data_IF_266277361652
#
_entry.id   IF_266277361652
#
_cell.length_a   1.000
_cell.length_b   1.000
_cell.length_c   1.000
_cell.angle_alpha   90.00
_cell.angle_beta   90.00
_cell.angle_gamma   90.00
#
_symmetry.space_group_name_H-M   'P 1'
#
loop_
_entity.id
_entity.type
_entity.pdbx_description
1 polymer ?
#
# COMPACT_ATOMS: atom_id res chain seq x y z
N UNK A 1 -21.35 -3.64 -13.09
CA UNK A 1 -20.32 -4.95 -12.28
C UNK A 1 -19.14 -4.14 -11.06
N UNK A 2 -18.78 -4.95 -10.00
CA UNK A 2 -17.86 -4.23 -9.21
C UNK A 2 -17.16 -2.98 -9.80
N UNK A 3 -16.78 -2.84 -10.81
CA UNK A 3 -16.80 -1.64 -11.53
C UNK A 3 -17.06 0.07 -11.31
N UNK A 4 -18.32 0.00 -11.23
CA UNK A 4 -19.20 0.99 -11.20
C UNK A 4 -19.52 1.82 -9.72
N UNK A 5 -19.45 0.90 -9.09
CA UNK A 5 -19.51 1.20 -7.45
C UNK A 5 -18.47 1.91 -6.53
N UNK A 6 -16.82 1.92 -7.45
CA UNK A 6 -16.08 2.72 -6.43
C UNK A 6 -16.09 4.30 -7.10
N UNK A 7 -16.98 4.95 -6.61
CA UNK A 7 -16.72 6.13 -6.41
C UNK A 7 -15.94 7.32 -5.28
N UNK A 8 -14.23 6.57 -5.33
CA UNK A 8 -14.02 7.64 -5.20
C UNK A 8 -13.75 9.02 -5.67
N UNK A 9 -14.39 9.99 -5.10
CA UNK A 9 -14.75 11.10 -5.82
C UNK A 9 -13.67 12.12 -5.28
N UNK A 10 -12.23 11.62 -4.90
CA UNK A 10 -10.83 12.35 -4.90
C UNK A 10 -10.85 12.86 -6.46
N UNK A 11 -10.36 13.98 -6.25
CA UNK A 11 -9.33 14.63 -7.26
C UNK A 11 -8.63 13.84 -7.40
N UNK A 12 -7.82 13.40 -8.38
CA UNK A 12 -6.53 12.63 -8.89
C UNK A 12 -5.84 13.26 -7.89
N UNK A 13 -5.24 12.51 -6.55
CA UNK A 13 -4.27 12.83 -6.40
C UNK A 13 -2.92 12.73 -7.50
N UNK A 14 -1.58 13.59 -6.60
CA UNK A 14 -0.78 13.40 -7.73
C UNK A 14 -0.29 11.95 -8.31
N UNK A 15 -0.83 11.78 -9.40
CA UNK A 15 -0.65 9.93 -10.03
C UNK A 15 0.24 9.67 -9.51
N UNK A 16 0.94 8.30 -9.66
CA UNK A 16 1.93 7.47 -9.43
C UNK A 16 2.95 8.39 -11.02
N UNK A 17 3.96 8.47 -11.31
CA UNK A 17 4.17 8.98 -12.45
C UNK A 17 4.45 7.81 -13.07
N UNK A 18 3.76 8.50 -14.11
CA UNK A 18 3.58 8.06 -15.41
C UNK A 18 4.25 6.68 -15.90
N UNK A 19 3.69 5.48 -16.17
CA UNK A 19 4.31 4.18 -16.15
C UNK A 19 5.97 3.96 -16.58
N UNK A 20 6.05 4.62 -17.81
CA UNK A 20 7.17 4.68 -18.69
C UNK A 20 8.50 5.73 -16.89
N UNK A 21 8.26 6.14 -16.54
CA UNK A 21 9.14 6.44 -14.96
C UNK A 21 9.93 5.77 -14.81
N UNK A 22 9.09 4.50 -14.54
CA UNK A 22 9.29 3.51 -12.98
C UNK A 22 9.66 2.46 -14.28
N UNK A 23 10.07 2.30 -15.71
CA UNK A 23 10.24 1.32 -16.81
C UNK A 23 9.52 0.17 -16.63
N UNK A 24 8.00 0.61 -16.42
CA UNK A 24 6.79 -0.66 -16.75
C UNK A 24 6.43 -1.21 -18.04
N UNK A 25 6.63 -1.65 -18.53
CA UNK A 25 6.62 -2.19 -20.42
C UNK A 25 5.04 -2.66 -20.71
N UNK A 26 3.96 -1.92 -20.84
CA UNK A 26 2.62 -1.96 -21.09
C UNK A 26 2.83 -3.23 -22.40
N UNK A 27 3.17 -3.42 -23.20
CA UNK A 27 3.36 -4.32 -23.79
C UNK A 27 3.51 -5.83 -23.28
N UNK A 28 4.06 -6.01 -22.39
CA UNK A 28 3.60 -6.95 -21.82
C UNK A 28 2.86 -7.28 -20.93
N UNK A 29 2.47 -6.14 -20.08
CA UNK A 29 1.23 -6.50 -19.48
C UNK A 29 1.46 -6.04 -17.90
N UNK A 30 2.89 -5.30 -17.81
CA UNK A 30 3.21 -5.15 -16.55
C UNK A 30 2.43 -3.84 -15.85
N UNK A 31 2.23 -4.36 -14.98
CA UNK A 31 1.38 -3.26 -14.00
C UNK A 31 1.89 -2.73 -12.66
N UNK A 32 1.74 -1.49 -12.56
CA UNK A 32 1.80 -0.91 -10.76
C UNK A 32 0.78 -1.47 -10.54
N UNK A 33 0.60 -2.36 -9.01
CA UNK A 33 -0.55 -2.39 -8.37
C UNK A 33 -0.25 -2.05 -7.13
N UNK A 34 -1.16 -2.18 -6.17
CA UNK A 34 -0.69 -1.87 -4.61
C UNK A 34 -1.51 -3.12 -3.76
N UNK A 35 -0.36 -2.81 -2.49
CA UNK A 35 -0.69 -4.17 -1.88
C UNK A 35 -0.86 -3.42 -0.33
N UNK A 36 -1.89 -3.55 0.36
CA UNK A 36 -2.53 -2.93 1.65
C UNK A 36 -1.84 -4.56 2.81
N UNK A 37 -1.47 -4.00 3.74
CA UNK A 37 -1.03 -4.94 5.02
C UNK A 37 -0.77 -4.07 6.28
N UNK A 38 -0.98 -4.31 7.25
CA UNK A 38 -0.68 -4.03 8.70
C UNK A 38 0.77 -3.27 9.04
N UNK A 39 0.60 -2.31 9.63
CA UNK A 39 1.66 -1.87 9.71
C UNK A 39 3.14 -2.93 10.48
N UNK A 40 2.50 -3.51 11.07
CA UNK A 40 3.51 -5.00 11.71
C UNK A 40 4.44 -5.73 11.01
N UNK A 41 3.74 -5.77 9.51
CA UNK A 41 3.89 -6.61 8.16
C UNK A 41 5.16 -5.56 7.49
N UNK A 42 5.25 -4.52 7.29
CA UNK A 42 5.76 -3.75 6.31
C UNK A 42 7.33 -3.87 6.70
N UNK A 43 8.16 -4.18 8.02
CA UNK A 43 9.57 -4.46 7.99
C UNK A 43 9.80 -6.25 7.67
N UNK A 44 9.06 -7.09 7.79
CA UNK A 44 9.44 -8.15 7.52
C UNK A 44 9.34 -8.52 5.79
N UNK A 45 8.37 -7.61 5.29
CA UNK A 45 7.92 -7.76 3.91
C UNK A 45 8.75 -6.63 2.86
N UNK A 46 9.56 -5.57 3.44
CA UNK A 46 10.51 -5.11 3.24
C UNK A 46 12.01 -5.81 3.03
N UNK A 47 11.92 -6.33 4.07
CA UNK A 47 13.42 -7.72 4.23
C UNK A 47 13.22 -9.09 3.50
N UNK A 48 12.22 -9.53 2.95
CA UNK A 48 12.09 -10.96 2.38
C UNK A 48 10.86 -10.98 1.33
N UNK A 49 10.51 -9.38 0.83
CA UNK A 49 9.37 -9.35 0.33
C UNK A 49 8.15 -9.71 0.23
N UNK A 50 7.22 -10.17 -0.75
CA UNK A 50 6.12 -11.00 -0.98
C UNK A 50 5.77 -12.43 -0.72
N UNK A 51 5.65 -13.16 0.33
CA UNK A 51 5.55 -14.72 0.37
C UNK A 51 3.93 -15.52 -0.35
N UNK A 52 3.79 -16.10 -1.02
CA UNK A 52 2.33 -16.24 -1.50
C UNK A 52 2.06 -17.61 -0.53
N UNK A 53 2.74 -18.47 0.49
CA UNK A 53 3.34 -19.48 1.45
C UNK A 53 2.17 -18.60 2.75
N UNK A 54 2.49 -17.00 3.01
CA UNK A 54 1.97 -16.71 4.08
C UNK A 54 0.91 -15.52 4.05
N UNK A 55 0.26 -15.98 2.36
CA UNK A 55 -1.10 -15.18 2.40
C UNK A 55 -1.79 -15.95 1.53
N UNK A 56 -2.94 -15.69 2.03
CA UNK A 56 -4.83 -16.47 1.62
C UNK A 56 -5.30 -15.05 1.69
N UNK A 57 -6.70 -15.63 1.22
CA UNK A 57 -7.44 -14.94 0.52
C UNK A 57 -8.98 -15.95 -0.36
N UNK A 58 -9.05 -15.44 -1.01
CA UNK A 58 -10.68 -16.10 -1.90
C UNK A 58 -10.54 -16.90 -2.74
N UNK A 59 -8.97 -17.07 -3.51
CA UNK A 59 -8.47 -17.35 -4.61
C UNK A 59 -7.59 -18.80 -4.04
N UNK A 60 -7.35 -18.63 -2.90
CA UNK A 60 -6.43 -19.41 -2.16
C UNK A 60 -5.03 -18.73 -2.15
N UNK A 61 -3.59 -19.32 -1.82
CA UNK A 61 -2.75 -19.24 -1.40
C UNK A 61 -2.27 -17.98 -2.86
N UNK A 62 -1.52 -17.17 -2.31
CA UNK A 62 -1.52 -16.12 -3.52
C UNK A 62 -0.67 -14.69 -3.06
N UNK A 63 -0.22 -13.56 -3.87
CA UNK A 63 -0.30 -12.48 -3.38
C UNK A 63 -1.29 -11.62 -4.20
N UNK A 64 -2.01 -11.02 -3.19
CA UNK A 64 -3.09 -10.05 -3.44
C UNK A 64 -3.03 -8.45 -3.64
N UNK A 65 -3.19 -7.91 -4.47
CA UNK A 65 -2.74 -6.82 -5.37
C UNK A 65 -3.95 -5.96 -5.88
N UNK A 66 -4.09 -4.76 -5.77
CA UNK A 66 -5.42 -3.86 -6.28
C UNK A 66 -4.88 -2.51 -6.81
N UNK A 67 -5.62 -2.25 -8.12
CA UNK A 67 -5.19 -1.11 -9.01
C UNK A 67 -5.60 -0.01 -8.41
N UNK A 68 -7.08 -0.04 -6.76
CA UNK A 68 -7.76 0.63 -6.08
C UNK A 68 -7.05 0.85 -4.77
N UNK A 69 -6.86 1.86 -4.72
CA UNK A 69 -6.28 2.66 -3.32
C UNK A 69 -7.00 2.41 -2.17
N UNK A 70 -8.83 2.32 -2.47
CA UNK A 70 -9.83 2.60 -1.36
C UNK A 70 -9.67 0.89 -0.95
N UNK A 71 -9.55 0.13 -2.20
CA UNK A 71 -9.50 -1.17 -1.74
C UNK A 71 -8.43 -1.93 -0.81
N UNK A 72 -7.17 -1.37 -0.95
CA UNK A 72 -5.82 -1.67 -0.25
C UNK A 72 -6.42 -1.28 0.80
N UNK A 73 -6.81 -0.02 1.16
CA UNK A 73 -6.78 0.58 2.71
C UNK A 73 -7.70 -0.38 3.83
N UNK A 74 -8.56 -1.22 3.16
CA UNK A 74 -9.82 -2.48 3.68
C UNK A 74 -8.53 -3.57 4.55
N UNK A 75 -7.40 -3.30 4.06
CA UNK A 75 -6.53 -4.38 4.70
C UNK A 75 -4.90 -3.80 5.23
N UNK A 76 -5.35 -2.63 5.75
CA UNK A 76 -4.43 -1.63 6.19
C UNK A 76 -5.20 -1.41 7.68
N UNK A 77 -4.06 -0.88 8.66
CA UNK A 77 -4.46 -0.38 10.54
C UNK A 77 -3.90 0.97 10.53
N UNK A 78 -4.60 0.95 10.75
CA UNK A 78 -3.63 2.45 11.69
C UNK A 78 -2.36 2.36 12.19
N UNK A 79 -1.46 3.21 12.32
CA UNK A 79 -0.16 2.53 12.79
C UNK A 79 -0.25 3.71 14.40
N UNK A 80 -1.43 3.40 15.47
CA UNK A 80 -1.53 4.25 16.65
C UNK A 80 -0.20 4.67 17.55
N UNK A 81 1.07 4.40 16.64
CA UNK A 81 1.84 4.44 17.77
C UNK A 81 1.54 4.09 19.48
N UNK A 82 0.61 3.37 19.57
CA UNK A 82 -0.17 3.42 21.18
C UNK A 82 0.65 2.26 21.88
N UNK A 83 0.52 0.99 20.92
CA UNK A 83 1.57 -0.25 21.39
C UNK A 83 2.67 -0.02 21.58
N UNK A 84 2.45 -0.25 23.20
CA UNK A 84 3.59 -0.27 24.52
C UNK A 84 4.51 -1.16 24.09
N UNK A 85 5.56 -0.95 22.83
CA UNK A 85 6.15 -2.25 22.46
C UNK A 85 6.25 -2.03 20.38
N UNK A 86 5.78 -0.93 19.87
CA UNK A 86 5.67 -0.29 18.53
C UNK A 86 7.33 -0.57 18.22
N UNK A 87 7.10 -1.50 16.89
CA UNK A 87 8.64 -2.15 16.31
C UNK A 87 9.36 -0.95 15.97
N UNK A 88 10.63 -0.30 16.66
CA UNK A 88 11.52 0.42 16.74
C UNK A 88 12.29 0.73 15.39
N UNK A 89 11.69 -0.63 14.37
CA UNK A 89 12.16 -0.38 12.79
C UNK A 89 11.05 0.25 12.04
N UNK A 90 9.63 0.07 12.19
CA UNK A 90 8.73 0.97 11.69
C UNK A 90 8.89 2.15 12.12
N UNK A 91 8.68 2.59 13.38
CA UNK A 91 9.19 4.14 13.85
C UNK A 91 10.05 4.96 13.26
N UNK A 92 11.61 3.81 12.53
CA UNK A 92 12.58 4.54 12.27
C UNK A 92 11.94 4.86 10.29
N UNK A 93 10.77 3.97 9.84
CA UNK A 93 10.34 3.74 8.92
C UNK A 93 9.55 5.27 8.49
N UNK A 94 8.55 5.59 9.59
CA UNK A 94 7.83 6.51 9.79
C UNK A 94 8.71 7.76 9.70
N UNK A 95 9.60 7.97 10.29
CA UNK A 95 10.95 9.32 10.19
C UNK A 95 11.37 9.21 8.93
N UNK A 96 11.89 8.12 7.81
CA UNK A 96 12.41 8.25 7.06
C UNK A 96 11.48 8.86 5.99
N UNK A 97 10.18 8.30 5.50
CA UNK A 97 9.32 8.68 4.58
C UNK A 97 8.50 9.49 4.61
N UNK A 98 7.97 9.59 6.31
CA UNK A 98 7.46 11.26 6.46
C UNK A 98 8.35 12.78 6.29
N UNK A 99 9.29 12.85 5.93
CA UNK A 99 10.33 13.50 5.49
C UNK A 99 9.94 14.05 4.38
N UNK A 100 9.51 13.05 3.19
CA UNK A 100 9.01 13.35 2.00
C UNK A 100 7.60 13.33 1.78
N UNK A 101 6.79 13.29 2.32
CA UNK A 101 5.01 13.50 1.76
C UNK A 101 5.13 15.10 2.63
N UNK A 102 4.70 16.14 1.92
CA UNK A 102 4.32 16.80 2.26
C UNK A 102 2.80 16.92 3.39
N UNK A 103 3.25 17.39 4.87
CA UNK A 103 2.10 18.08 5.69
C UNK A 103 0.40 17.85 4.78
N UNK A 104 0.14 17.01 4.70
CA UNK A 104 -1.73 16.81 4.66
C UNK A 104 -1.87 17.74 5.63
N UNK A 105 -2.57 18.51 5.23
CA UNK A 105 -3.85 19.93 5.92
C UNK A 105 -4.42 18.96 6.65
N UNK A 106 -4.47 18.10 7.95
CA UNK A 106 -5.40 17.89 8.93
C UNK A 106 -7.09 18.79 9.16
N UNK A 107 -8.27 17.89 8.11
CA UNK A 107 -9.15 18.56 8.46
C UNK A 107 -9.64 18.19 9.94
N UNK A 108 -10.61 19.03 10.13
CA UNK A 108 -10.81 18.63 11.97
C UNK A 108 -12.55 18.08 11.53
#
# INVERSE_FOLDING_TARGET
>A
TWEDNCKCGVAPAPGPPPPAELGVDAATGEKLLLHGTKPELVVPILLSGLNERLSGGLFGRGIYLAECPSKVDQYCTADDGSSQGGDPNVQALHRKVGRGVGEAPGGR
#
